data_IF_251865518775
#
_entry.id   IF_251865518775
#
_cell.length_a   1.000
_cell.length_b   1.000
_cell.length_c   1.000
_cell.angle_alpha   90.00
_cell.angle_beta   90.00
_cell.angle_gamma   90.00
#
_symmetry.space_group_name_H-M   'P 1'
#
loop_
_entity.id
_entity.type
_entity.pdbx_description
1 polymer ?
#
# COMPACT_ATOMS: atom_id res chain seq x y z
N UNK A 1 -13.70 -5.84 -11.23
CA UNK A 1 -13.08 -4.77 -11.70
C UNK A 1 -13.20 -3.70 -12.99
N UNK A 2 -13.41 -4.63 -14.01
CA UNK A 2 -14.32 -3.64 -15.13
C UNK A 2 -15.41 -2.82 -14.54
N UNK A 3 -16.34 -3.64 -14.13
CA UNK A 3 -17.76 -3.30 -13.53
C UNK A 3 -17.36 -1.65 -12.72
N UNK A 4 -16.21 -1.66 -11.72
CA UNK A 4 -16.06 -0.78 -10.95
C UNK A 4 -15.72 0.65 -11.61
N UNK A 5 -14.68 0.01 -12.34
CA UNK A 5 -14.13 1.14 -13.43
C UNK A 5 -15.22 1.87 -14.36
N UNK A 6 -16.41 0.79 -15.22
CA UNK A 6 -16.88 1.62 -15.85
C UNK A 6 -18.20 2.62 -14.49
N UNK A 7 -19.19 1.95 -13.57
CA UNK A 7 -19.48 3.10 -12.73
C UNK A 7 -19.02 4.18 -12.09
N UNK A 8 -17.16 3.88 -11.74
CA UNK A 8 -16.75 5.46 -11.15
C UNK A 8 -17.43 6.36 -12.60
N UNK A 9 -16.79 6.01 -14.05
CA UNK A 9 -16.98 6.88 -15.23
C UNK A 9 -18.16 7.42 -15.43
N UNK A 10 -18.98 6.18 -15.39
CA UNK A 10 -20.45 6.47 -15.37
C UNK A 10 -21.24 7.85 -14.56
N UNK A 11 -20.69 7.68 -13.31
CA UNK A 11 -20.73 8.57 -12.15
C UNK A 11 -20.49 9.78 -11.70
N UNK A 12 -19.03 9.88 -12.78
CA UNK A 12 -18.17 11.02 -12.34
C UNK A 12 -18.39 12.38 -12.20
N UNK A 13 -19.31 12.46 -13.42
CA UNK A 13 -20.31 14.22 -12.70
C UNK A 13 -21.05 14.13 -11.87
N UNK A 14 -21.45 13.22 -11.03
CA UNK A 14 -22.09 13.70 -9.75
C UNK A 14 -20.45 13.89 -8.68
N UNK A 15 -19.43 13.38 -8.81
CA UNK A 15 -18.52 13.47 -7.80
C UNK A 15 -17.46 13.91 -7.93
N UNK A 16 -17.10 14.54 -9.55
CA UNK A 16 -15.51 14.10 -9.83
C UNK A 16 -15.42 16.18 -9.41
N UNK A 17 -16.37 16.96 -8.59
CA UNK A 17 -16.27 18.08 -8.51
C UNK A 17 -16.36 18.24 -6.46
N UNK A 18 -16.57 17.56 -6.11
CA UNK A 18 -16.79 16.83 -4.79
C UNK A 18 -15.36 17.18 -3.85
N UNK A 19 -15.71 17.17 -2.70
CA UNK A 19 -14.42 17.37 -1.67
C UNK A 19 -13.56 16.43 -1.15
N UNK A 20 -14.48 15.05 -1.85
CA UNK A 20 -14.23 13.58 -1.70
C UNK A 20 -13.74 13.14 -3.38
N UNK A 21 -13.58 13.74 -4.25
CA UNK A 21 -13.21 13.33 -5.60
C UNK A 21 -11.90 12.69 -5.62
N UNK A 22 -11.29 13.48 -4.72
CA UNK A 22 -9.54 12.87 -4.63
C UNK A 22 -9.55 11.29 -4.50
N UNK A 23 -10.64 10.91 -3.08
CA UNK A 23 -10.23 9.50 -2.47
C UNK A 23 -11.18 9.11 -3.46
N UNK A 24 -12.29 9.19 -4.50
CA UNK A 24 -12.53 8.56 -5.46
C UNK A 24 -11.86 8.45 -6.68
N UNK A 25 -11.27 9.36 -6.85
CA UNK A 25 -10.19 8.85 -8.38
C UNK A 25 -9.29 7.88 -7.52
N UNK A 26 -8.74 7.69 -6.01
CA UNK A 26 -7.30 6.55 -5.60
C UNK A 26 -8.49 5.68 -5.62
N UNK A 27 -9.66 5.12 -5.42
CA UNK A 27 -10.24 4.17 -5.49
C UNK A 27 -10.42 3.29 -7.25
N UNK A 28 -10.22 4.71 -7.78
CA UNK A 28 -10.71 4.14 -9.55
C UNK A 28 -9.40 3.82 -9.86
N UNK A 29 -8.03 4.18 -8.89
CA UNK A 29 -6.73 3.61 -9.43
C UNK A 29 -6.80 1.93 -8.80
N UNK A 30 -7.10 2.00 -7.68
CA UNK A 30 -7.06 0.38 -7.26
C UNK A 30 -7.62 -0.23 -8.39
N UNK A 31 -8.55 -0.18 -9.11
CA UNK A 31 -9.80 -0.87 -9.96
C UNK A 31 -8.64 -1.01 -11.42
N UNK A 32 -8.17 0.09 -11.34
CA UNK A 32 -7.15 -0.05 -12.79
C UNK A 32 -5.59 -0.80 -12.30
N UNK A 33 -4.93 -1.10 -11.25
CA UNK A 33 -3.79 -1.03 -10.60
C UNK A 33 -4.42 -3.26 -10.49
N UNK A 34 -5.29 -3.46 -10.42
CA UNK A 34 -5.93 -4.84 -9.82
C UNK A 34 -6.01 -5.63 -11.32
N UNK A 35 -6.37 -4.62 -12.50
CA UNK A 35 -6.43 -5.77 -13.86
C UNK A 35 -5.05 -5.15 -14.43
N UNK A 36 -3.62 -4.88 -13.67
CA UNK A 36 -2.85 -4.75 -14.60
C UNK A 36 -2.53 -3.48 -15.41
N UNK A 37 -3.33 -2.06 -15.27
CA UNK A 37 -3.51 -1.37 -16.06
C UNK A 37 -2.82 0.05 -15.31
N UNK A 38 -1.14 -0.43 -14.58
CA UNK A 38 -0.68 0.70 -13.95
C UNK A 38 -0.72 1.53 -14.50
N UNK A 39 0.00 2.45 -15.88
CA UNK A 39 0.61 3.50 -16.49
C UNK A 39 -1.70 4.55 -16.63
N UNK A 40 -2.58 3.65 -16.19
CA UNK A 40 -3.77 4.47 -15.97
C UNK A 40 -3.83 4.77 -14.50
N UNK A 41 -3.12 4.23 -13.74
CA UNK A 41 -3.31 4.49 -11.96
C UNK A 41 -1.98 5.30 -12.04
N UNK A 42 -0.90 5.66 -12.48
CA UNK A 42 -0.07 6.68 -12.54
C UNK A 42 -0.55 8.30 -13.18
N UNK A 43 -1.47 7.74 -14.42
CA UNK A 43 -2.12 9.04 -15.58
C UNK A 43 -2.91 9.93 -14.05
N UNK A 44 -4.16 9.36 -13.67
CA UNK A 44 -4.98 9.46 -12.13
C UNK A 44 -3.97 9.77 -11.21
N UNK A 45 -3.16 9.30 -10.73
CA UNK A 45 -2.22 9.97 -9.85
C UNK A 45 -1.85 11.84 -10.19
N UNK A 46 -1.03 11.97 -11.41
CA UNK A 46 -0.10 13.17 -12.33
C UNK A 46 -2.13 14.01 -11.94
N UNK A 47 -3.28 13.54 -12.32
CA UNK A 47 -4.37 14.42 -12.85
C UNK A 47 -5.15 14.80 -11.78
N UNK A 48 -5.11 13.74 -10.90
CA UNK A 48 -6.19 13.95 -9.59
C UNK A 48 -5.84 14.09 -8.40
N UNK A 49 -4.89 13.23 -8.20
CA UNK A 49 -4.05 13.01 -6.79
C UNK A 49 -3.40 14.24 -6.24
N UNK A 50 -2.46 14.55 -7.26
CA UNK A 50 -0.91 15.61 -7.29
C UNK A 50 -1.28 16.65 -8.21
N UNK A 51 -2.20 17.25 -8.51
CA UNK A 51 -1.97 17.87 -9.65
C UNK A 51 -1.37 19.20 -9.19
N UNK A 52 -0.97 20.11 -10.13
CA UNK A 52 -0.12 21.58 -9.28
C UNK A 52 -0.50 22.16 -8.65
N UNK A 53 -2.15 22.08 -9.37
CA UNK A 53 -2.93 23.23 -8.64
C UNK A 53 -3.47 23.16 -7.45
N UNK A 54 -3.46 22.05 -6.47
CA UNK A 54 -3.83 21.68 -5.38
C UNK A 54 -2.79 21.80 -4.07
N UNK A 55 -2.90 22.87 -3.20
CA UNK A 55 -2.13 22.70 -1.94
C UNK A 55 -2.65 21.72 -1.16
N UNK A 56 -2.92 20.68 -1.29
CA UNK A 56 -3.32 19.21 -0.94
C UNK A 56 -3.61 19.32 0.43
N UNK A 57 -4.58 19.07 1.48
CA UNK A 57 -4.55 18.24 2.78
C UNK A 57 -4.34 17.44 2.97
N UNK A 58 -3.93 16.70 4.16
CA UNK A 58 -3.14 15.75 4.79
C UNK A 58 -3.73 14.51 4.25
N UNK A 59 -5.38 14.55 4.02
CA UNK A 59 -5.72 13.77 3.31
C UNK A 59 -5.47 12.91 1.29
N UNK A 60 -5.17 13.64 1.00
CA UNK A 60 -4.81 13.90 -0.45
C UNK A 60 -3.42 13.19 -0.14
N UNK A 61 -2.48 13.26 0.51
CA UNK A 61 -1.16 12.93 0.73
C UNK A 61 -0.69 11.62 0.97
N UNK A 62 -2.28 10.91 2.04
CA UNK A 62 -2.34 9.83 2.24
C UNK A 62 -2.79 8.90 1.02
N UNK A 63 -3.66 9.40 0.32
CA UNK A 63 -3.79 8.06 -0.75
C UNK A 63 -3.08 8.43 -2.35
N UNK A 64 -2.19 9.43 -2.10
CA UNK A 64 -0.92 9.79 -2.97
C UNK A 64 -0.11 8.59 -2.22
N UNK A 65 0.73 8.71 -1.26
CA UNK A 65 1.36 7.66 -0.38
C UNK A 65 1.23 6.28 -0.42
N UNK A 66 -0.14 5.95 -0.49
CA UNK A 66 -0.94 4.76 -0.75
C UNK A 66 -1.07 3.81 -1.94
N UNK A 67 -0.89 4.82 -2.74
CA UNK A 67 -1.33 4.26 -4.67
C UNK A 67 0.39 4.03 -4.75
N UNK A 68 1.15 5.29 -4.70
CA UNK A 68 2.92 5.09 -5.04
C UNK A 68 3.28 3.61 -4.59
N UNK A 69 3.01 3.37 -3.32
CA UNK A 69 3.46 2.02 -2.74
C UNK A 69 3.23 0.74 -3.05
N UNK A 70 1.96 1.19 -3.61
CA UNK A 70 0.83 -0.56 -4.33
C UNK A 70 2.24 -0.12 -5.73
N UNK A 71 2.34 0.60 -6.75
CA UNK A 71 2.82 0.37 -7.48
C UNK A 71 4.31 0.16 -7.18
N UNK A 72 5.24 0.66 -6.27
CA UNK A 72 6.48 0.18 -6.11
C UNK A 72 6.37 -1.51 -5.41
N UNK A 73 5.69 -2.09 -5.17
CA UNK A 73 5.39 -3.32 -4.57
C UNK A 73 5.44 -4.28 -5.76
N UNK A 74 4.93 -3.85 -6.95
CA UNK A 74 4.52 -3.90 -8.22
C UNK A 74 5.47 -3.75 -9.03
N UNK A 75 6.90 -3.15 -8.52
CA UNK A 75 7.90 -3.08 -9.70
C UNK A 75 7.51 -2.18 -10.37
N UNK A 76 6.57 -0.94 -10.38
CA UNK A 76 6.30 0.07 -11.26
C UNK A 76 7.56 1.07 -10.67
N UNK A 77 7.95 1.76 -11.90
CA UNK A 77 9.12 3.27 -11.92
C UNK A 77 7.50 3.91 -11.61
N UNK A 78 7.78 4.64 -10.27
CA UNK A 78 7.02 6.12 -10.40
C UNK A 78 8.27 7.42 -10.37
N UNK A 79 9.09 7.26 -11.02
CA UNK A 79 9.67 8.60 -10.86
C UNK A 79 10.48 9.21 -9.89
N UNK A 80 10.07 10.40 -10.06
CA UNK A 80 10.15 11.78 -8.95
C UNK A 80 9.41 12.11 -8.40
N UNK A 81 7.88 11.34 -8.04
CA UNK A 81 6.47 11.20 -7.51
C UNK A 81 7.05 11.44 -6.14
N UNK A 82 7.88 10.64 -5.63
CA UNK A 82 8.24 10.00 -4.15
C UNK A 82 8.97 11.55 -3.32
N UNK A 83 9.79 12.24 -3.89
CA UNK A 83 10.24 13.23 -3.39
C UNK A 83 9.56 14.49 -3.25
N UNK A 84 8.16 15.11 -4.14
CA UNK A 84 7.45 15.78 -3.64
C UNK A 84 6.35 15.35 -2.56
N UNK A 85 6.09 14.17 -2.74
CA UNK A 85 5.36 13.75 -1.55
C UNK A 85 6.44 13.89 0.03
N UNK A 86 7.65 13.31 0.24
CA UNK A 86 8.97 13.32 0.93
C UNK A 86 8.43 14.85 1.31
N UNK A 87 8.73 15.59 0.29
CA UNK A 87 8.71 17.01 0.89
C UNK A 87 7.41 17.51 1.33
N UNK A 88 6.14 17.11 0.88
CA UNK A 88 5.03 17.65 1.64
C UNK A 88 4.82 16.55 3.87
N UNK A 89 5.14 15.38 3.31
CA UNK A 89 5.62 14.91 4.88
C UNK A 89 6.22 15.70 5.45
N UNK A 90 7.45 16.09 5.23
CA UNK A 90 8.32 16.27 6.24
C UNK A 90 8.31 17.21 7.24
N UNK A 91 7.60 18.11 6.88
CA UNK A 91 7.08 19.17 7.96
C UNK A 91 6.44 18.75 9.53
N UNK A 92 5.78 17.64 8.98
CA UNK A 92 5.13 16.68 10.01
C UNK A 92 5.52 15.58 10.37
N UNK A 93 6.68 15.33 10.38
CA UNK A 93 7.54 14.04 10.62
C UNK A 93 7.63 13.69 11.68
N UNK A 94 7.24 14.81 12.88
CA UNK A 94 7.17 14.37 14.37
C UNK A 94 6.42 14.69 14.70
N UNK A 95 5.25 15.09 14.47
CA UNK A 95 4.00 15.38 15.05
C UNK A 95 3.32 14.47 16.03
N UNK A 96 3.16 12.95 15.50
CA UNK A 96 2.68 11.93 16.87
C UNK A 96 1.33 12.05 16.47
N UNK A 97 0.00 12.31 15.71
CA UNK A 97 -0.52 13.17 15.99
C UNK A 97 -1.61 12.03 15.96
N UNK A 98 -1.08 11.10 14.75
CA UNK A 98 -2.08 9.96 13.94
C UNK A 98 -0.98 8.80 13.28
N UNK A 99 -0.80 7.64 14.03
CA UNK A 99 0.05 6.62 13.38
C UNK A 99 -0.21 6.26 12.05
N UNK A 100 -1.46 6.56 11.66
CA UNK A 100 -1.95 6.46 10.26
C UNK A 100 -1.60 7.54 9.07
N UNK A 101 -1.23 7.98 9.75
CA UNK A 101 -0.40 9.37 9.18
C UNK A 101 1.01 9.24 8.81
N UNK A 102 1.96 8.57 10.22
CA UNK A 102 2.97 8.40 10.25
C UNK A 102 3.62 7.41 8.72
N UNK A 103 2.70 6.23 9.40
CA UNK A 103 2.68 5.53 7.81
C UNK A 103 3.02 5.63 6.58
N UNK A 104 1.89 6.33 6.58
CA UNK A 104 1.69 7.21 5.10
C UNK A 104 3.53 7.81 4.74
N UNK A 105 3.39 8.60 5.88
CA UNK A 105 4.76 9.71 5.98
C UNK A 105 6.00 8.77 5.33
N UNK A 106 5.70 7.68 6.43
CA UNK A 106 7.42 6.71 6.11
C UNK A 106 7.50 6.24 4.68
N UNK A 107 6.20 5.82 4.10
CA UNK A 107 6.17 5.50 2.37
C UNK A 107 6.98 6.44 1.76
N UNK A 108 6.45 7.49 1.89
CA UNK A 108 7.63 8.92 1.14
C UNK A 108 8.78 9.04 1.15
N UNK A 109 8.97 8.80 2.77
CA UNK A 109 10.56 8.83 3.04
C UNK A 109 11.30 7.76 3.27
N UNK A 110 10.66 6.39 3.11
CA UNK A 110 11.61 5.70 2.49
C UNK A 110 12.22 5.20 0.81
N UNK A 111 11.36 5.82 0.53
CA UNK A 111 11.11 5.55 -1.18
C UNK A 111 11.70 6.95 -1.59
N UNK A 112 12.09 7.77 -1.16
CA UNK A 112 12.99 8.78 -0.99
C UNK A 112 14.65 9.04 -0.57
N UNK A 113 14.65 7.70 0.15
CA UNK A 113 15.70 8.40 0.53
C UNK A 113 15.94 9.01 1.90
N UNK A 114 14.89 9.90 2.34
CA UNK A 114 14.94 10.85 3.15
C UNK A 114 15.55 10.07 4.78
N UNK A 115 16.65 9.48 5.11
CA UNK A 115 16.77 9.06 6.26
C UNK A 115 16.88 9.85 7.53
N UNK A 116 16.77 11.63 7.51
CA UNK A 116 17.14 12.10 7.99
C UNK A 116 15.48 12.39 8.88
N UNK A 117 14.41 12.45 7.78
CA UNK A 117 12.96 12.28 8.27
C UNK A 117 12.86 11.16 8.94
N UNK A 118 12.80 10.07 8.66
CA UNK A 118 12.70 8.70 8.63
C UNK A 118 13.35 8.59 10.15
N UNK A 119 14.30 8.60 10.46
CA UNK A 119 14.94 9.17 12.17
C UNK A 119 14.50 10.20 12.46
N UNK A 120 13.52 10.84 12.34
CA UNK A 120 13.23 12.14 13.33
C UNK A 120 11.50 11.13 13.73
N UNK A 121 11.01 11.04 12.90
CA UNK A 121 9.46 10.53 12.93
C UNK A 121 9.64 9.21 13.66
N UNK A 122 10.50 8.04 13.60
CA UNK A 122 10.39 7.59 14.64
C UNK A 122 10.79 7.56 15.72
N UNK A 123 12.16 8.67 16.52
CA UNK A 123 12.19 8.98 17.45
C UNK A 123 11.28 9.77 17.89
N UNK A 124 10.53 10.81 17.71
CA UNK A 124 9.34 11.45 17.88
C UNK A 124 8.30 10.34 18.45
N UNK A 125 7.98 9.28 17.89
CA UNK A 125 7.44 8.22 18.34
C UNK A 125 7.67 7.40 18.92
N UNK A 126 8.79 7.17 19.60
CA UNK A 126 9.71 6.42 20.62
C UNK A 126 9.26 7.46 21.92
N UNK A 127 9.62 8.20 21.64
CA UNK A 127 9.43 9.60 23.13
C UNK A 127 7.82 9.77 23.23
N UNK A 128 6.86 9.87 22.50
CA UNK A 128 5.38 10.05 22.41
C UNK A 128 4.89 8.66 23.20
N UNK A 129 5.73 7.53 23.21
CA UNK A 129 5.10 6.16 23.37
C UNK A 129 5.77 5.89 25.05
N UNK A 130 6.68 6.82 25.31
CA UNK A 130 7.28 6.38 26.18
C UNK A 130 5.83 7.29 27.74
N UNK A 131 5.38 7.87 27.69
CA UNK A 131 4.82 8.11 28.71
C UNK A 131 2.87 8.55 27.98
N UNK A 132 2.85 7.99 26.96
CA UNK A 132 1.38 8.20 26.01
C UNK A 132 1.10 6.98 26.05
N UNK A 133 -0.56 6.91 26.57
CA UNK A 133 -1.37 5.53 26.77
C UNK A 133 -2.77 5.91 26.07
N UNK A 134 -3.15 6.82 25.64
CA UNK A 134 -4.07 7.05 24.72
C UNK A 134 -4.45 5.95 23.42
N UNK A 135 -5.13 6.17 22.70
CA UNK A 135 -5.60 5.46 21.32
C UNK A 135 -4.76 5.26 20.47
N UNK A 136 -4.07 6.43 20.26
CA UNK A 136 -2.95 6.61 19.36
C UNK A 136 -2.14 5.80 19.87
N UNK A 137 -1.13 6.08 20.88
CA UNK A 137 -0.23 5.34 21.00
C UNK A 137 -0.27 3.42 20.98
N UNK A 138 -1.77 3.06 21.75
CA UNK A 138 -2.32 1.94 21.13
C UNK A 138 -1.50 1.53 19.80
N UNK A 139 -2.48 2.43 18.81
CA UNK A 139 -2.45 2.26 17.21
C UNK A 139 -0.85 2.11 16.91
N UNK A 140 -0.49 3.14 17.38
CA UNK A 140 1.48 3.44 17.24
C UNK A 140 2.01 2.05 17.29
N UNK A 141 2.22 1.95 18.89
CA UNK A 141 2.85 0.76 19.57
C UNK A 141 2.14 -0.62 18.57
N UNK A 142 1.26 -1.13 18.36
CA UNK A 142 0.62 -2.27 17.71
C UNK A 142 0.44 -2.31 16.33
N UNK A 143 0.39 -1.33 15.92
CA UNK A 143 0.43 -1.56 14.27
C UNK A 143 1.82 -0.35 13.67
N UNK A 144 1.63 0.85 13.73
CA UNK A 144 2.16 1.83 13.33
C UNK A 144 3.93 1.46 12.97
N UNK A 145 4.23 1.81 14.03
CA UNK A 145 5.73 1.26 14.62
C UNK A 145 6.25 -0.01 13.69
N UNK A 146 5.61 -1.00 14.10
CA UNK A 146 6.30 -2.34 13.25
C UNK A 146 5.65 -2.14 11.53
N UNK A 147 4.89 -1.59 11.43
CA UNK A 147 4.48 -1.06 9.99
C UNK A 147 5.49 -0.51 9.21
N UNK A 148 5.92 1.12 9.83
CA UNK A 148 7.21 2.10 9.49
C UNK A 148 8.26 1.27 9.30
N UNK A 149 8.87 0.46 10.51
CA UNK A 149 10.14 -0.59 10.28
C UNK A 149 10.21 -1.55 9.27
N UNK A 150 8.82 -2.26 9.02
CA UNK A 150 8.98 -3.42 8.53
C UNK A 150 9.26 -2.44 6.51
N UNK A 151 8.56 -1.22 6.46
CA UNK A 151 8.87 -0.28 5.17
C UNK A 151 10.25 -0.01 5.28
N UNK A 152 11.22 0.54 6.10
CA UNK A 152 12.81 0.33 5.96
C UNK A 152 13.08 -1.12 5.73
N UNK A 153 12.43 -2.02 6.51
CA UNK A 153 13.59 -3.65 6.27
C UNK A 153 13.19 -4.00 4.42
N UNK A 154 11.81 -3.64 3.78
CA UNK A 154 11.54 -3.70 2.47
C UNK A 154 12.49 -3.28 2.01
N UNK A 155 12.59 -1.98 1.91
CA UNK A 155 13.38 -0.42 0.93
C UNK A 155 14.97 -1.13 0.98
N UNK A 156 15.45 -1.28 2.48
CA UNK A 156 16.97 -2.43 2.10
C UNK A 156 17.11 -3.66 1.95
N UNK A 157 15.81 -4.32 1.25
CA UNK A 157 16.17 -5.62 0.57
C UNK A 157 16.11 -6.70 2.08
N UNK A 158 16.09 -6.24 3.14
CA UNK A 158 15.81 -6.96 3.94
C UNK A 158 14.50 -8.30 4.36
N UNK A 159 13.84 -8.53 3.35
CA UNK A 159 12.55 -9.01 3.26
C UNK A 159 12.17 -10.31 4.44
N UNK A 160 13.14 -10.88 4.74
CA UNK A 160 12.54 -11.56 5.71
C UNK A 160 12.20 -10.80 7.53
N UNK A 161 13.10 -10.24 7.56
CA UNK A 161 12.89 -9.12 8.71
C UNK A 161 11.58 -8.48 8.84
N UNK A 162 11.22 -7.98 7.25
CA UNK A 162 10.11 -7.27 7.27
C UNK A 162 8.81 -8.36 7.07
N UNK A 163 8.91 -9.77 6.92
CA UNK A 163 8.10 -10.68 7.25
C UNK A 163 7.84 -11.18 8.81
N UNK A 164 8.91 -10.59 9.38
CA UNK A 164 8.83 -10.95 10.61
C UNK A 164 8.35 -10.05 11.48
N UNK A 165 8.57 -8.87 11.32
CA UNK A 165 7.48 -8.07 11.85
C UNK A 165 6.07 -7.66 11.35
N UNK A 166 5.55 -8.11 10.30
CA UNK A 166 4.31 -8.00 10.20
C UNK A 166 3.66 -9.03 10.17
N UNK A 167 4.06 -10.19 10.09
CA UNK A 167 3.25 -11.26 10.35
C UNK A 167 2.79 -11.34 11.47
N UNK A 168 3.15 -11.33 12.72
CA UNK A 168 2.37 -10.87 14.41
C UNK A 168 0.87 -10.04 14.10
N UNK A 169 1.69 -8.92 13.26
CA UNK A 169 0.56 -7.81 13.52
C UNK A 169 -0.67 -7.85 12.82
N UNK A 170 -0.63 -9.09 11.48
CA UNK A 170 -1.10 -9.46 9.81
C UNK A 170 -2.72 -9.15 10.13
N UNK A 171 -3.41 -9.84 11.69
CA UNK A 171 -4.72 -9.65 12.14
C UNK A 171 -5.21 -8.90 13.10
N UNK A 172 -4.38 -7.53 13.33
CA UNK A 172 -5.11 -6.64 14.41
C UNK A 172 -4.62 -5.41 13.06
N UNK A 173 -4.83 -5.07 11.81
CA UNK A 173 -4.33 -4.47 11.15
C UNK A 173 -5.46 -3.24 11.04
N UNK A 174 -6.93 -3.84 11.73
CA UNK A 174 -7.90 -3.28 11.82
C UNK A 174 -8.09 -2.14 12.43
N UNK A 175 -6.53 -1.92 13.91
CA UNK A 175 -6.50 -0.99 14.95
C UNK A 175 -5.99 0.09 14.38
N UNK A 176 -5.18 0.03 13.36
CA UNK A 176 -4.48 1.28 12.54
C UNK A 176 -5.45 2.42 12.28
N UNK A 177 -6.68 1.98 11.95
CA UNK A 177 -7.83 2.88 11.54
C UNK A 177 -7.70 3.04 10.11
N UNK A 178 -8.50 3.90 9.39
CA UNK A 178 -8.88 3.59 7.80
C UNK A 178 -9.74 3.14 7.69
N UNK A 179 -9.86 2.98 6.18
CA UNK A 179 -10.94 1.82 5.68
C UNK A 179 -10.06 0.52 5.62
N UNK A 180 -10.71 -0.65 5.02
CA UNK A 180 -10.46 -1.62 4.59
C UNK A 180 -9.49 -1.90 2.96
N UNK A 181 -9.90 -0.86 2.52
CA UNK A 181 -8.76 -0.47 1.38
C UNK A 181 -7.58 -0.24 1.46
N UNK A 182 -7.71 0.75 2.55
CA UNK A 182 -6.54 1.84 2.86
C UNK A 182 -5.41 0.51 3.76
N UNK A 183 -6.24 0.13 4.45
CA UNK A 183 -5.49 -1.18 5.58
C UNK A 183 -4.55 -2.43 4.44
N UNK A 184 -5.25 -2.49 3.61
CA UNK A 184 -4.57 -3.76 2.65
C UNK A 184 -3.56 -3.17 2.25
N UNK A 185 -2.94 -2.52 2.07
CA UNK A 185 -1.33 -2.29 1.56
C UNK A 185 -0.75 -3.08 2.77
N UNK A 186 -0.84 -3.33 4.06
CA UNK A 186 0.23 -3.82 5.10
C UNK A 186 -0.25 -5.44 4.50
N UNK A 187 -1.05 -5.79 4.10
CA UNK A 187 -1.26 -7.38 3.84
C UNK A 187 -0.49 -7.48 2.23
N UNK A 188 -0.88 -6.44 1.11
CA UNK A 188 0.31 -6.57 0.14
C UNK A 188 1.75 -6.07 0.56
N UNK A 189 2.42 -5.58 1.40
CA UNK A 189 3.62 -5.62 1.62
C UNK A 189 4.34 -6.86 2.10
N UNK A 190 3.75 -7.97 3.19
CA UNK A 190 3.94 -9.18 3.78
C UNK A 190 3.80 -9.86 2.62
N UNK A 191 2.68 -9.68 1.69
CA UNK A 191 3.08 -10.88 0.99
C UNK A 191 4.14 -10.32 0.08
N UNK A 192 4.06 -9.50 -0.60
CA UNK A 192 5.51 -9.28 -1.49
C UNK A 192 7.14 -9.36 -0.72
N UNK A 193 7.18 -8.89 0.44
CA UNK A 193 8.24 -9.22 1.22
C UNK A 193 7.70 -11.00 1.58
N UNK A 194 7.41 -11.76 1.54
CA UNK A 194 7.65 -13.04 1.47
C UNK A 194 7.89 -13.82 0.61
N UNK A 195 7.41 -13.58 -0.85
CA UNK A 195 7.52 -13.56 -2.22
C UNK A 195 9.48 -13.69 -2.33
N UNK A 196 10.08 -12.15 -2.16
CA UNK A 196 11.12 -11.72 -2.48
C UNK A 196 12.11 -12.17 -1.40
N UNK A 197 11.55 -12.53 -0.09
CA UNK A 197 12.77 -13.20 1.35
C UNK A 197 12.35 -14.79 0.13
N UNK A 198 12.01 -15.25 -0.92
CA UNK A 198 11.77 -16.88 -1.01
C UNK A 198 11.08 -17.80 -0.08
N UNK A 199 10.05 -16.98 1.15
CA UNK A 199 9.43 -17.53 1.78
C UNK A 199 8.09 -18.33 0.93
N UNK A 200 7.95 -19.22 -0.06
CA UNK A 200 7.44 -19.29 -0.85
C UNK A 200 5.92 -20.11 -0.44
N UNK A 201 6.03 -20.87 0.74
CA UNK A 201 4.93 -21.49 1.23
C UNK A 201 4.09 -20.79 1.85
N UNK A 202 4.49 -19.60 2.71
CA UNK A 202 3.90 -18.64 3.74
C UNK A 202 3.35 -17.89 2.50
N UNK A 203 3.98 -17.29 1.21
CA UNK A 203 3.27 -16.56 0.24
C UNK A 203 2.04 -16.97 -0.20
N UNK A 204 2.35 -18.48 -0.86
CA UNK A 204 0.93 -19.18 -1.01
C UNK A 204 0.09 -18.96 -0.25
N UNK A 205 0.13 -19.21 1.26
CA UNK A 205 -1.04 -19.28 1.98
C UNK A 205 -1.42 -17.94 2.23
N UNK A 206 -0.71 -16.49 2.27
CA UNK A 206 -1.26 -15.51 2.32
C UNK A 206 -1.91 -15.18 0.75
N UNK A 207 -1.20 -15.27 -0.23
CA UNK A 207 -1.93 -15.14 -1.95
C UNK A 207 -3.25 -15.77 -1.45
N UNK A 208 -3.79 -17.00 -1.07
CA UNK A 208 -4.94 -17.58 -0.99
C UNK A 208 -5.83 -17.37 -0.12
N UNK A 209 -5.53 -16.40 1.12
CA UNK A 209 -6.49 -15.68 1.86
C UNK A 209 -7.02 -14.81 1.32
N UNK A 210 -6.03 -14.08 0.50
CA UNK A 210 -6.66 -12.90 -0.61
C UNK A 210 -7.42 -13.41 -1.26
N UNK A 211 -7.53 -14.66 -2.47
CA UNK A 211 -7.94 -14.91 -3.27
C UNK A 211 -9.28 -15.24 -2.29
N UNK A 212 -9.57 -15.82 -1.41
CA UNK A 212 -10.28 -16.23 -0.67
C UNK A 212 -11.42 -14.70 -0.49
N UNK A 213 -10.98 -14.06 0.44
CA UNK A 213 -11.31 -12.36 0.10
C UNK A 213 -11.92 -11.51 -1.35
N UNK A 214 -11.20 -11.69 -2.05
CA UNK A 214 -11.34 -10.94 -3.23
C UNK A 214 -11.23 -12.48 -4.53
N UNK A 215 -12.32 -13.01 -5.00
CA UNK A 215 -11.87 -14.36 -5.85
C UNK A 215 -11.49 -13.40 -7.13
N UNK A 216 -12.19 -12.51 -7.64
CA UNK A 216 -12.47 -11.67 -8.89
C UNK A 216 -10.78 -10.93 -8.96
N UNK A 217 -9.99 -10.64 -7.95
CA UNK A 217 -8.70 -10.07 -8.29
C UNK A 217 -7.77 -10.80 -9.47
N UNK A 218 -7.87 -10.03 -10.79
CA UNK A 218 -6.56 -10.57 -11.33
C UNK A 218 -4.96 -10.84 -10.11
N UNK A 219 -4.66 -10.05 -9.64
CA UNK A 219 -3.52 -9.40 -9.19
C UNK A 219 -3.18 -10.68 -7.87
N UNK A 220 -4.58 -10.90 -7.35
CA UNK A 220 -4.06 -12.10 -6.47
C UNK A 220 -3.57 -13.68 -6.97
N UNK A 221 -4.48 -13.91 -8.43
CA UNK A 221 -3.92 -14.89 -8.75
C UNK A 221 -3.15 -14.92 -9.66
N UNK A 222 -1.89 -13.54 -9.43
CA UNK A 222 -0.96 -13.03 -10.36
C UNK A 222 -0.03 -13.75 -8.94
N UNK A 223 -0.30 -13.29 -7.41
CA UNK A 223 0.44 -13.47 -6.45
C UNK A 223 0.80 -15.22 -5.99
N UNK A 224 -1.02 -16.05 -6.37
CA UNK A 224 -0.27 -17.27 -6.13
C UNK A 224 0.38 -18.18 -7.37
N UNK A 225 -0.03 -17.76 -8.46
CA UNK A 225 1.38 -18.01 -9.57
C UNK A 225 3.03 -17.68 -9.18
N UNK A 226 2.96 -16.76 -9.12
CA UNK A 226 4.48 -16.38 -8.40
C UNK A 226 4.91 -17.08 -7.39
N UNK A 227 3.93 -17.12 -5.65
CA UNK A 227 4.12 -18.22 -5.16
C UNK A 227 4.58 -19.46 -5.83
N UNK A 228 3.66 -20.40 -6.95
CA UNK A 228 3.70 -21.64 -7.33
C UNK A 228 5.32 -22.03 -8.01
N UNK A 229 5.49 -20.71 -8.66
CA UNK A 229 6.57 -20.33 -9.80
C UNK A 229 7.64 -21.03 -8.59
N UNK A 230 7.46 -20.04 -7.36
CA UNK A 230 9.08 -20.56 -6.35
C UNK A 230 9.00 -21.61 -5.88
N UNK A 231 8.04 -22.27 -5.90
CA UNK A 231 7.76 -24.02 -4.70
C UNK A 231 8.22 -25.05 -6.68
N UNK A 232 8.40 -24.50 -7.19
CA UNK A 232 8.65 -25.29 -8.78
C UNK A 232 7.38 -26.10 -9.62
N UNK A 233 5.57 -25.68 -8.86
CA UNK A 233 4.95 -26.43 -9.15
C UNK A 233 4.35 -25.69 -10.51
N UNK A 234 4.67 -25.80 -11.71
CA UNK A 234 4.56 -25.67 -12.95
C UNK A 234 3.22 -25.26 -12.98
N UNK A 235 2.77 -26.49 -13.31
CA UNK A 235 1.09 -26.94 -13.54
C UNK A 235 0.32 -26.23 -12.87
N UNK A 236 -0.15 -25.80 -11.35
CA UNK A 236 -0.49 -24.92 -10.01
C UNK A 236 0.20 -23.78 -10.59
N UNK A 237 1.11 -23.22 -11.03
CA UNK A 237 1.73 -21.65 -12.02
C UNK A 237 0.79 -21.38 -12.84
N UNK A 238 0.66 -22.48 -13.63
CA UNK A 238 -0.06 -22.16 -15.06
C UNK A 238 -1.30 -22.08 -15.19
N UNK A 239 -2.09 -22.77 -14.43
CA UNK A 239 -3.39 -22.50 -13.85
C UNK A 239 -3.79 -20.97 -13.27
N UNK A 240 -3.07 -20.82 -12.31
CA UNK A 240 -3.26 -19.47 -11.33
C UNK A 240 -3.00 -18.32 -12.04
N UNK A 241 -1.81 -18.54 -13.08
CA UNK A 241 -1.77 -17.25 -14.25
C UNK A 241 -3.17 -17.41 -15.40
N UNK A 242 -3.62 -18.38 -15.70
CA UNK A 242 -4.58 -18.61 -16.76
C UNK A 242 -5.89 -17.65 -16.08
N UNK A 243 -6.24 -17.84 -14.74
CA UNK A 243 -7.06 -17.67 -14.12
C UNK A 243 -7.35 -15.93 -14.15
N UNK A 244 -6.03 -15.77 -14.00
CA UNK A 244 -5.55 -14.58 -13.39
C UNK A 244 -6.05 -13.08 -15.14
N UNK A 245 -5.39 -13.77 -15.85
CA UNK A 245 -5.62 -13.89 -17.69
C UNK A 245 -6.86 -13.83 -17.94
N UNK A 246 -7.79 -14.71 -17.39
CA UNK A 246 -9.07 -14.91 -17.50
C UNK A 246 -9.99 -13.65 -17.12
N UNK A 247 -9.33 -13.26 -15.64
CA UNK A 247 -10.33 -12.05 -15.17
C UNK A 247 -10.05 -10.86 -15.51
N UNK A 248 -8.79 -10.72 -16.09
CA UNK A 248 -8.40 -9.30 -17.02
C UNK A 248 -9.08 -8.89 -17.98
N UNK A 249 -9.06 -9.97 -19.00
CA UNK A 249 -10.32 -10.21 -20.24
C UNK A 249 -11.89 -10.01 -19.93
N UNK A 250 -12.37 -10.23 -19.02
CA UNK A 250 -13.69 -9.56 -18.46
C UNK A 250 -13.92 -8.40 -18.39
#
# INVERSE_FOLDING_TARGET
QHGGIRFMADYQRYWGDSNFANHLWWHTSLFHIDIGQTDRALNIYDAHLRSQEHDGDKYEELDASALLWRLRLLGVDTGSRWRQLAEKWEPSAVDTLYAFNDVHAMMAFVSDDRTDAQHALLTANERYLENASDANAAMSREIGLPFCLAMQDFHHERYGDCVDRLLPVRYRTWRLGGSRAQRDIIGWTLLEAALRARRFELALALANERCALKPSSPQNWIYVSRAFAGLGKTCERDRALARAQSLMGE
#
